data_IF_649870306633
#
_entry.id   IF_649870306633
#
_cell.length_a   1.000
_cell.length_b   1.000
_cell.length_c   1.000
_cell.angle_alpha   90.00
_cell.angle_beta   90.00
_cell.angle_gamma   90.00
#
_symmetry.space_group_name_H-M   'P 1'
#
loop_
_entity.id
_entity.type
_entity.pdbx_description
1 polymer ?
#
# COMPACT_ATOMS: atom_id res chain seq x y z
N UNK A 1 -12.53 -30.47 11.81
CA UNK A 1 -11.86 -30.26 12.93
C UNK A 1 -10.36 -30.28 13.06
N UNK A 2 -9.29 -31.34 12.42
CA UNK A 2 -8.51 -31.44 12.00
C UNK A 2 -7.60 -30.20 11.40
N UNK A 3 -8.28 -30.21 9.82
CA UNK A 3 -8.20 -29.39 9.20
C UNK A 3 -7.90 -27.76 9.48
N UNK A 4 -9.50 -27.67 9.85
CA UNK A 4 -9.02 -25.97 10.51
C UNK A 4 -8.23 -25.75 11.51
N UNK A 5 -7.56 -27.04 12.75
CA UNK A 5 -6.47 -26.43 13.41
C UNK A 5 -5.18 -26.38 12.61
N UNK A 6 -5.08 -27.10 11.20
CA UNK A 6 -3.67 -27.24 10.84
C UNK A 6 -3.75 -25.53 9.76
N UNK A 7 -4.94 -25.34 9.22
CA UNK A 7 -5.36 -24.27 8.64
C UNK A 7 -4.90 -22.48 9.68
N UNK A 8 -5.77 -22.84 10.63
CA UNK A 8 -5.07 -21.91 11.57
C UNK A 8 -3.66 -21.91 12.03
N UNK A 9 -2.61 -22.76 12.46
CA UNK A 9 -1.53 -23.02 12.22
C UNK A 9 -0.34 -22.52 11.53
N UNK A 10 -1.20 -22.58 9.78
CA UNK A 10 -0.35 -22.23 8.74
C UNK A 10 -0.51 -20.59 8.90
N UNK A 11 -1.70 -19.92 9.52
CA UNK A 11 -1.76 -18.35 9.48
C UNK A 11 -1.06 -17.62 10.81
N UNK A 12 -0.76 -18.63 12.06
CA UNK A 12 -0.10 -18.52 12.79
C UNK A 12 1.25 -18.20 12.13
N UNK A 13 1.70 -19.18 11.81
CA UNK A 13 3.37 -19.29 11.22
C UNK A 13 3.68 -18.44 9.84
N UNK A 14 2.69 -17.97 9.05
CA UNK A 14 2.55 -16.56 8.19
C UNK A 14 2.72 -15.77 8.94
N UNK A 15 1.93 -15.31 10.10
CA UNK A 15 2.03 -14.01 10.80
C UNK A 15 3.68 -13.60 10.95
N UNK A 16 3.79 -14.87 12.18
CA UNK A 16 5.09 -14.89 13.11
C UNK A 16 6.33 -14.60 11.51
N UNK A 17 6.58 -15.13 10.86
CA UNK A 17 7.45 -14.90 9.50
C UNK A 17 7.34 -13.74 8.76
N UNK A 18 6.33 -13.17 8.85
CA UNK A 18 5.76 -11.85 8.36
C UNK A 18 6.74 -10.56 9.29
N UNK A 19 5.85 -10.59 10.73
CA UNK A 19 6.47 -10.12 11.61
C UNK A 19 7.88 -9.98 11.85
N UNK A 20 8.39 -11.08 11.66
CA UNK A 20 9.89 -11.56 12.05
C UNK A 20 10.82 -10.59 10.74
N UNK A 21 10.64 -11.05 9.17
CA UNK A 21 11.09 -9.54 8.41
C UNK A 21 10.76 -8.63 9.01
N UNK A 22 9.43 -8.48 8.75
CA UNK A 22 9.55 -6.75 8.63
C UNK A 22 10.75 -6.12 10.10
N UNK A 23 10.57 -6.94 11.44
CA UNK A 23 11.08 -6.54 12.00
C UNK A 23 12.55 -6.30 11.68
N UNK A 24 12.80 -7.30 11.44
CA UNK A 24 14.47 -7.81 10.81
C UNK A 24 15.37 -6.64 9.59
N UNK A 25 13.95 -6.09 8.83
CA UNK A 25 14.60 -5.66 7.24
C UNK A 25 14.28 -4.53 7.47
N UNK A 26 13.58 -3.71 8.77
CA UNK A 26 13.17 -2.61 9.34
C UNK A 26 14.33 -1.51 9.65
N UNK A 27 15.67 -1.98 10.13
CA UNK A 27 16.58 -1.43 10.41
C UNK A 27 17.71 -1.49 9.13
N UNK A 28 17.49 -2.38 8.31
CA UNK A 28 18.45 -2.45 7.40
C UNK A 28 18.25 -1.77 6.20
N UNK A 29 16.66 -1.66 5.79
CA UNK A 29 16.35 -0.74 5.00
C UNK A 29 16.65 0.73 5.18
N UNK A 30 16.40 1.09 6.60
CA UNK A 30 16.23 2.24 7.23
C UNK A 30 17.86 2.76 7.22
N UNK A 31 18.88 2.07 7.59
CA UNK A 31 20.22 2.00 7.05
C UNK A 31 19.96 2.80 5.78
N UNK A 32 19.65 1.48 4.69
CA UNK A 32 20.08 2.24 3.22
C UNK A 32 19.60 3.15 2.62
N UNK A 33 18.74 3.66 3.26
CA UNK A 33 17.94 4.62 2.67
C UNK A 33 18.67 6.23 3.39
N UNK A 34 19.05 6.11 4.64
CA UNK A 34 20.00 7.12 5.33
C UNK A 34 21.33 7.08 4.44
N UNK A 35 21.76 6.34 3.82
CA UNK A 35 23.07 6.69 3.28
C UNK A 35 22.54 6.78 1.36
N UNK A 36 21.53 6.18 1.43
CA UNK A 36 21.67 6.84 -0.08
C UNK A 36 20.55 8.37 -0.44
N UNK A 37 20.50 8.88 1.22
CA UNK A 37 20.06 10.16 1.24
C UNK A 37 18.79 10.32 0.92
N UNK A 38 17.45 9.15 1.08
CA UNK A 38 16.51 8.99 0.43
C UNK A 38 15.33 9.33 1.97
N UNK A 39 15.85 10.65 2.74
CA UNK A 39 15.60 11.15 3.89
C UNK A 39 14.90 11.68 3.56
N UNK A 40 13.12 11.85 4.68
CA UNK A 40 12.68 13.06 5.48
C UNK A 40 13.41 14.15 6.20
N UNK A 41 13.60 15.16 6.17
CA UNK A 41 14.61 16.02 6.64
C UNK A 41 13.57 16.95 7.51
N UNK A 42 13.82 16.80 8.80
CA UNK A 42 13.04 17.96 9.43
C UNK A 42 12.95 19.83 8.94
N UNK A 43 11.71 20.51 8.59
CA UNK A 43 11.76 21.42 7.83
C UNK A 43 10.42 21.51 7.69
N UNK A 44 10.28 22.96 8.10
CA UNK A 44 9.03 23.83 7.57
C UNK A 44 7.56 23.33 7.72
N UNK A 45 6.64 22.81 7.42
CA UNK A 45 5.58 22.11 7.45
C UNK A 45 5.64 20.48 8.06
N UNK A 46 6.55 20.20 8.64
CA UNK A 46 6.89 18.86 8.74
C UNK A 46 6.97 18.07 10.37
N UNK A 47 6.04 17.14 10.46
CA UNK A 47 5.80 16.89 12.72
C UNK A 47 7.12 16.55 12.95
N UNK A 48 7.91 16.09 12.13
CA UNK A 48 9.31 15.17 12.59
C UNK A 48 10.45 16.22 13.56
N UNK A 49 11.06 15.68 14.26
CA UNK A 49 11.92 16.31 14.79
C UNK A 49 13.57 15.73 14.47
N UNK A 50 13.12 14.17 14.05
CA UNK A 50 14.12 13.55 13.45
C UNK A 50 14.17 13.42 12.10
N UNK A 51 15.09 13.12 11.02
CA UNK A 51 15.47 12.51 10.23
C UNK A 51 15.00 11.31 10.21
N UNK A 52 13.92 11.00 8.93
CA UNK A 52 12.74 9.59 8.71
C UNK A 52 13.43 8.95 7.06
N UNK A 53 13.65 7.15 7.58
CA UNK A 53 13.40 7.00 5.95
C UNK A 53 12.45 6.67 5.54
N UNK A 54 12.73 7.24 3.98
CA UNK A 54 11.41 7.17 3.51
C UNK A 54 11.28 5.47 2.70
N UNK A 55 12.16 4.47 2.69
CA UNK A 55 11.85 3.51 2.16
C UNK A 55 11.14 2.24 3.19
N UNK A 56 10.60 2.64 3.81
CA UNK A 56 9.54 1.74 5.07
C UNK A 56 8.66 0.60 4.25
N UNK A 57 8.18 1.08 3.15
CA UNK A 57 7.26 0.15 2.19
C UNK A 57 8.04 -0.84 1.57
N UNK A 58 9.13 -1.09 1.45
CA UNK A 58 10.38 -2.03 0.96
C UNK A 58 9.85 -3.18 2.22
N UNK A 59 10.28 -2.91 3.10
CA UNK A 59 10.18 -4.03 4.66
C UNK A 59 8.72 -4.22 4.54
N UNK A 60 7.83 -3.52 4.77
CA UNK A 60 6.56 -4.11 4.68
C UNK A 60 6.05 -4.95 3.36
N UNK A 61 6.77 -4.62 2.51
CA UNK A 61 6.56 -5.70 1.01
C UNK A 61 6.62 -6.74 1.18
N UNK A 62 7.77 -7.11 1.60
CA UNK A 62 8.82 -8.13 1.55
C UNK A 62 8.01 -8.87 2.92
N UNK A 63 7.58 -8.49 4.19
CA UNK A 63 6.83 -8.89 5.30
C UNK A 63 5.51 -9.51 4.47
N UNK A 64 4.87 -9.37 3.43
CA UNK A 64 3.75 -9.67 2.88
C UNK A 64 3.65 -10.60 2.06
N UNK A 65 4.81 -10.37 1.16
CA UNK A 65 5.08 -11.01 -0.24
C UNK A 65 5.65 -12.48 0.18
N UNK A 66 6.42 -12.63 1.03
CA UNK A 66 7.46 -13.91 1.42
C UNK A 66 6.67 -14.94 2.18
N UNK A 67 6.03 -14.68 3.07
CA UNK A 67 5.05 -15.54 3.91
C UNK A 67 3.84 -15.81 2.49
N UNK A 68 3.23 -15.20 1.90
CA UNK A 68 2.49 -15.27 0.27
C UNK A 68 3.33 -16.11 -0.12
N UNK A 69 4.19 -16.33 -0.57
CA UNK A 69 5.04 -17.13 -1.69
C UNK A 69 4.96 -18.54 -0.67
N UNK A 70 5.36 -18.41 0.50
CA UNK A 70 5.66 -20.18 1.37
C UNK A 70 3.97 -20.22 1.74
N UNK A 71 2.54 -19.76 1.96
CA UNK A 71 1.74 -20.75 2.90
C UNK A 71 0.58 -20.20 1.45
N UNK A 72 0.80 -20.01 0.59
CA UNK A 72 -0.79 -19.61 -0.57
C UNK A 72 -0.63 -19.78 -1.63
N UNK A 73 -1.48 -20.95 -2.31
CA UNK A 73 -1.49 -21.67 -3.51
C UNK A 73 -1.15 -19.97 -4.44
N UNK A 74 -0.25 -20.69 -5.35
CA UNK A 74 0.43 -19.58 -6.46
C UNK A 74 -1.38 -20.18 -7.41
N UNK A 75 -2.36 -19.56 -7.20
CA UNK A 75 -3.65 -19.57 -8.62
C UNK A 75 -2.95 -18.13 -9.38
N UNK A 76 -3.69 -17.96 -10.69
CA UNK A 76 -3.65 -16.79 -11.21
C UNK A 76 -3.73 -16.02 -10.37
N UNK A 77 -4.95 -16.04 -9.86
CA UNK A 77 -5.24 -14.31 -9.06
C UNK A 77 -4.40 -14.12 -7.86
N UNK A 78 -3.54 -15.07 -6.91
CA UNK A 78 -2.66 -14.67 -6.32
C UNK A 78 -1.34 -13.93 -6.82
N UNK A 79 -1.17 -14.59 -8.34
CA UNK A 79 -0.19 -14.62 -8.93
C UNK A 79 0.12 -12.81 -9.33
N UNK A 80 -1.05 -12.81 -9.99
CA UNK A 80 -1.57 -11.11 -10.54
C UNK A 80 -1.54 -10.30 -9.13
N UNK A 81 -2.00 -10.55 -8.05
CA UNK A 81 -2.37 -9.53 -6.51
C UNK A 81 -0.41 -9.47 -6.44
N UNK A 82 0.05 -10.51 -6.03
CA UNK A 82 1.51 -9.96 -6.09
C UNK A 82 2.76 -9.64 -7.47
N UNK A 83 2.19 -9.65 -8.08
CA UNK A 83 2.96 -8.97 -9.40
C UNK A 83 2.30 -7.66 -9.26
N UNK A 84 1.02 -7.29 -9.24
CA UNK A 84 0.48 -6.03 -8.86
C UNK A 84 1.28 -5.37 -7.62
N UNK A 85 1.32 -6.04 -6.43
CA UNK A 85 1.89 -5.35 -5.43
C UNK A 85 3.44 -4.89 -5.61
N UNK A 86 4.22 -6.18 -6.44
CA UNK A 86 5.64 -5.88 -6.81
C UNK A 86 5.33 -4.22 -7.57
N UNK A 87 4.87 -4.20 -8.97
CA UNK A 87 4.99 -2.76 -9.34
C UNK A 87 4.51 -1.50 -8.74
N UNK A 88 3.77 -1.86 -7.69
CA UNK A 88 3.32 -0.72 -7.13
C UNK A 88 4.22 -0.23 -5.81
N UNK A 89 5.04 -1.12 -5.37
CA UNK A 89 5.88 -0.63 -4.37
C UNK A 89 7.25 -0.54 -4.88
N UNK A 90 7.61 -1.02 -6.32
CA UNK A 90 8.47 -0.31 -7.32
C UNK A 90 8.66 1.00 -7.57
N UNK A 91 6.98 1.45 -8.28
CA UNK A 91 6.40 2.66 -8.23
C UNK A 91 7.08 3.58 -7.20
N UNK A 92 6.26 3.32 -5.89
CA UNK A 92 6.52 3.62 -5.06
C UNK A 92 7.86 3.68 -4.17
N UNK A 93 8.52 3.13 -4.46
CA UNK A 93 10.15 3.21 -4.12
C UNK A 93 11.24 4.15 -5.50
N UNK A 94 10.31 4.37 -6.65
CA UNK A 94 10.91 4.97 -7.24
C UNK A 94 10.51 6.56 -6.94
N UNK A 95 9.24 7.14 -6.68
CA UNK A 95 8.74 8.23 -6.50
C UNK A 95 9.58 8.72 -4.79
N UNK A 96 9.55 7.81 -4.14
CA UNK A 96 10.52 7.77 -2.67
C UNK A 96 12.34 8.37 -3.00
N UNK A 97 12.85 7.96 -4.34
CA UNK A 97 14.54 8.36 -4.83
C UNK A 97 14.00 9.75 -5.63
N UNK A 98 12.93 9.93 -6.30
CA UNK A 98 13.32 10.40 -7.58
C UNK A 98 12.18 11.71 -7.69
N UNK A 99 11.03 11.46 -6.40
CA UNK A 99 9.78 12.80 -6.87
C UNK A 99 9.32 12.44 -8.00
N UNK A 100 8.72 11.55 -8.27
CA UNK A 100 8.07 11.47 -9.71
C UNK A 100 6.56 12.64 -9.89
N UNK A 101 7.07 12.86 -11.26
CA UNK A 101 5.61 13.97 -11.67
C UNK A 101 4.37 13.11 -11.23
N UNK A 102 3.27 13.96 -10.91
CA UNK A 102 1.81 13.35 -10.70
C UNK A 102 1.12 12.25 -11.68
N UNK A 103 1.67 12.77 -13.23
CA UNK A 103 1.03 11.56 -14.22
C UNK A 103 1.92 10.71 -14.12
N UNK A 104 3.41 10.86 -13.98
CA UNK A 104 4.52 9.20 -14.01
C UNK A 104 3.60 8.60 -13.04
N UNK A 105 3.54 8.90 -11.73
CA UNK A 105 3.00 8.48 -10.61
C UNK A 105 1.57 7.93 -11.14
N UNK A 106 0.61 8.48 -11.42
CA UNK A 106 -0.60 7.89 -11.81
C UNK A 106 -0.45 6.77 -13.00
N UNK A 107 0.41 6.88 -13.77
CA UNK A 107 0.61 6.31 -15.10
C UNK A 107 0.96 4.49 -14.16
N UNK A 108 1.62 4.75 -13.41
CA UNK A 108 2.58 3.28 -12.67
C UNK A 108 1.30 2.92 -11.89
N UNK A 109 0.81 3.84 -10.73
CA UNK A 109 -0.36 3.28 -10.24
C UNK A 109 -1.50 2.51 -11.13
N UNK A 110 -1.79 2.69 -12.04
CA UNK A 110 -2.91 2.34 -13.17
C UNK A 110 -2.26 0.89 -13.84
N UNK A 111 -0.98 1.08 -14.27
CA UNK A 111 -0.22 -0.10 -14.45
C UNK A 111 -0.31 -1.13 -14.04
N UNK A 112 0.10 -1.16 -12.38
CA UNK A 112 0.58 -1.64 -11.08
C UNK A 112 -1.71 -2.34 -10.80
N UNK A 113 -2.32 -1.64 -11.01
CA UNK A 113 -3.62 -2.16 -10.57
C UNK A 113 -3.86 -2.55 -11.92
N UNK A 114 -4.00 -2.65 -12.98
CA UNK A 114 -4.49 -3.22 -14.23
C UNK A 114 -3.88 -4.60 -13.92
N UNK A 115 -3.06 -4.93 -13.09
CA UNK A 115 -2.51 -6.23 -13.27
C UNK A 115 -2.98 -7.42 -12.70
N UNK A 116 -3.29 -6.81 -11.44
CA UNK A 116 -4.04 -8.05 -10.66
C UNK A 116 -6.07 -8.02 -11.45
N UNK A 117 -6.49 -7.36 -11.95
CA UNK A 117 -8.13 -7.00 -12.11
C UNK A 117 -7.22 -7.88 -13.73
N UNK A 118 -6.29 -7.90 -14.14
CA UNK A 118 -6.09 -8.71 -15.63
C UNK A 118 -6.07 -10.29 -15.24
N UNK A 119 -5.97 -10.84 -14.07
CA UNK A 119 -5.57 -12.21 -13.31
C UNK A 119 -6.98 -12.07 -12.89
N UNK A 120 -7.76 -11.36 -12.97
CA UNK A 120 -9.21 -11.49 -12.25
C UNK A 120 -10.06 -11.46 -11.37
N UNK A 121 -9.10 -10.74 -11.01
CA UNK A 121 -9.39 -9.77 -9.41
C UNK A 121 -10.26 -8.58 -9.67
N UNK A 122 -11.59 -8.61 -10.05
CA UNK A 122 -12.13 -7.47 -10.51
C UNK A 122 -14.06 -7.45 -9.76
N UNK A 123 -14.40 -6.10 -9.64
CA UNK A 123 -15.75 -6.26 -8.91
C UNK A 123 -16.83 -6.45 -10.11
N UNK A 124 -17.54 -8.11 -9.59
CA UNK A 124 -18.66 -8.98 -9.92
C UNK A 124 -19.90 -8.56 -9.72
N UNK A 125 -20.10 -8.22 -8.55
CA UNK A 125 -21.04 -7.70 -8.01
C UNK A 125 -21.27 -6.41 -7.14
N UNK A 126 -22.51 -5.79 -7.27
CA UNK A 126 -22.41 -4.28 -6.93
C UNK A 126 -23.45 -4.36 -6.09
N UNK A 127 -23.94 -3.99 -4.60
CA UNK A 127 -24.92 -3.92 -4.21
C UNK A 127 -25.55 -2.44 -3.55
N UNK A 128 -26.73 -2.37 -4.24
CA UNK A 128 -27.47 -0.96 -3.96
C UNK A 128 -28.53 -1.26 -2.81
N UNK A 129 -28.11 -0.11 -1.38
CA UNK A 129 -29.59 -0.61 -0.50
C UNK A 129 -30.85 -0.33 -0.71
N UNK A 130 -31.19 0.29 -1.70
CA UNK A 130 -32.81 0.35 -2.95
C UNK A 130 -32.64 -0.94 -3.42
N UNK A 131 -31.76 -1.00 -4.44
CA UNK A 131 -31.71 -1.78 -6.09
C UNK A 131 -31.82 -3.09 -5.75
N UNK A 132 -31.04 -3.69 -4.59
CA UNK A 132 -30.13 -5.05 -4.46
C UNK A 132 -29.27 -5.35 -5.06
N UNK A 133 -29.03 -6.32 -5.60
CA UNK A 133 -27.67 -7.21 -5.89
C UNK A 133 -27.63 -6.81 -7.31
N UNK A 134 -26.55 -6.27 -8.28
CA UNK A 134 -26.63 -6.10 -9.45
C UNK A 134 -25.63 -6.71 -9.96
N UNK A 135 -25.43 -7.55 -11.14
CA UNK A 135 -23.94 -7.83 -11.68
C UNK A 135 -23.51 -7.06 -12.65
N UNK A 136 -22.00 -6.67 -12.51
CA UNK A 136 -21.22 -5.79 -13.45
C UNK A 136 -20.98 -6.59 -14.78
N UNK A 137 -21.34 -6.05 -15.88
CA UNK A 137 -20.32 -7.11 -16.79
C UNK A 137 -19.11 -5.80 -16.98
N UNK A 138 -18.01 -7.08 -17.93
CA UNK A 138 -16.94 -7.06 -17.18
C UNK A 138 -16.20 -5.81 -17.97
N UNK A 139 -16.69 -4.83 -18.63
CA UNK A 139 -16.15 -3.49 -19.16
C UNK A 139 -16.54 -2.82 -18.45
N UNK A 140 -17.58 -2.76 -17.73
CA UNK A 140 -17.63 -1.72 -16.25
C UNK A 140 -17.20 -2.12 -15.72
N UNK A 141 -16.77 -3.45 -14.45
CA UNK A 141 -15.98 -4.05 -13.55
C UNK A 141 -15.01 -4.23 -13.67
N UNK A 142 -14.13 -4.07 -14.34
CA UNK A 142 -12.51 -4.10 -14.62
C UNK A 142 -12.34 -2.57 -14.33
N UNK A 143 -12.51 -2.02 -15.23
CA UNK A 143 -12.16 -0.47 -15.22
C UNK A 143 -12.35 0.07 -13.27
N UNK A 144 -13.62 -0.20 -13.02
CA UNK A 144 -14.00 0.36 -11.64
C UNK A 144 -13.42 -0.31 -10.93
N UNK A 145 -12.79 -1.37 -10.79
CA UNK A 145 -12.14 -1.86 -9.81
C UNK A 145 -10.18 -1.43 -10.03
N UNK A 146 -10.11 -1.02 -11.09
CA UNK A 146 -8.66 -0.22 -11.62
C UNK A 146 -8.72 1.16 -10.76
N UNK A 147 -9.53 1.71 -11.12
CA UNK A 147 -10.10 3.10 -10.69
C UNK A 147 -10.33 2.76 -8.62
N UNK A 148 -10.77 2.19 -8.32
CA UNK A 148 -11.12 1.76 -6.88
C UNK A 148 -9.03 2.05 -6.52
N UNK A 149 -8.71 0.59 -6.47
CA UNK A 149 -7.65 0.31 -6.39
C UNK A 149 -6.36 1.76 -6.46
N UNK A 150 -6.74 2.27 -7.40
CA UNK A 150 -5.86 3.89 -7.95
C UNK A 150 -6.03 4.62 -7.09
N UNK A 151 -7.69 4.79 -6.45
CA UNK A 151 -8.36 5.66 -5.29
C UNK A 151 -7.68 5.64 -4.36
N UNK A 152 -7.54 4.25 -3.72
CA UNK A 152 -7.17 3.49 -2.48
C UNK A 152 -5.78 4.34 -2.26
N UNK A 153 -4.83 3.57 -3.06
CA UNK A 153 -3.43 3.71 -3.41
C UNK A 153 -3.62 5.68 -2.57
N UNK A 154 -4.08 6.33 -3.65
CA UNK A 154 -3.92 7.65 -3.36
C UNK A 154 -4.64 7.86 -2.41
N UNK A 155 -5.84 7.61 -1.61
CA UNK A 155 -6.46 8.04 -0.38
C UNK A 155 -5.06 7.53 1.01
N UNK A 156 -4.42 6.64 0.67
CA UNK A 156 -3.73 6.36 1.53
C UNK A 156 -2.38 7.49 1.81
N UNK A 157 -1.81 7.65 0.40
CA UNK A 157 -1.19 8.69 0.11
C UNK A 157 -1.16 9.73 0.87
N UNK A 158 -2.80 10.34 0.70
CA UNK A 158 -2.86 11.23 1.13
C UNK A 158 -3.16 11.54 2.67
N UNK A 159 -3.12 10.34 3.10
CA UNK A 159 -3.46 10.45 4.99
C UNK A 159 -2.18 10.61 5.69
N UNK A 160 -0.99 9.82 4.41
CA UNK A 160 0.64 9.66 5.02
C UNK A 160 0.74 11.46 5.35
N UNK A 161 0.51 11.94 3.98
CA UNK A 161 0.63 13.37 3.93
C UNK A 161 -0.43 14.30 4.81
N UNK A 162 -0.98 13.94 5.53
CA UNK A 162 -2.04 15.27 6.32
C UNK A 162 -1.73 14.79 7.86
N UNK A 163 -0.58 13.80 8.20
CA UNK A 163 0.05 14.47 9.54
C UNK A 163 0.08 15.69 9.81
N UNK A 164 0.28 16.75 9.22
CA UNK A 164 0.45 18.13 9.49
C UNK A 164 -1.09 18.28 10.29
N UNK A 165 -2.31 17.94 9.68
CA UNK A 165 -4.13 18.60 10.47
C UNK A 165 -3.81 19.11 11.55
N UNK A 166 -3.36 18.49 12.56
CA UNK A 166 -3.23 19.38 14.14
C UNK A 166 -2.45 20.25 14.15
N UNK A 167 -1.46 20.74 13.18
CA UNK A 167 -0.51 22.24 13.43
C UNK A 167 -1.29 22.95 12.65
N UNK A 168 -2.33 22.78 11.50
CA UNK A 168 -2.94 24.20 11.05
C UNK A 168 -4.20 24.48 11.88
N UNK A 169 -4.77 23.20 12.66
CA UNK A 169 -5.55 23.47 13.70
C UNK A 169 -5.39 24.55 14.76
N UNK A 170 -4.47 24.41 15.41
CA UNK A 170 -3.30 25.24 16.42
C UNK A 170 -3.29 26.75 15.58
N UNK A 171 -2.63 26.72 14.74
CA UNK A 171 -2.56 28.06 14.30
C UNK A 171 -3.07 29.06 14.32
N UNK A 172 -4.80 28.16 13.44
CA UNK A 172 -5.89 29.55 13.32
C UNK A 172 -6.75 29.71 14.51
N UNK A 173 -6.33 28.63 15.77
CA UNK A 173 -6.58 29.06 16.86
C UNK A 173 -6.07 30.20 17.87
N UNK A 174 -4.51 30.18 17.45
CA UNK A 174 -3.46 31.23 18.25
C UNK A 174 -3.82 32.45 16.99
N UNK A 175 -4.25 32.73 15.70
CA UNK A 175 -4.80 33.71 14.97
C UNK A 175 -5.55 34.58 15.26
N UNK A 176 -6.87 33.76 16.47
CA UNK A 176 -8.23 34.01 16.62
C UNK A 176 -7.90 34.97 18.38
N UNK A 177 -6.99 34.86 18.68
CA UNK A 177 -6.41 34.91 20.16
C UNK A 177 -5.62 36.42 20.15
N UNK A 178 -5.63 37.05 19.24
CA UNK A 178 -4.95 38.30 18.61
C UNK A 178 -6.03 39.14 18.34
#
# INVERSE_FOLDING_TARGET
>A
MLHTLADNLEVIWGLLLAASIVVLLTPAVGGMARLLGVVDRPGGRRLNRSTVPRLGGIALFFGIFVPALAFLDLSGETRGLLLGAAVATTVGAVDDFRGLRWWEKLGGQLAAASIPVGFGIWVHKFTFPIVGIHTLPKWVGMPLSVLWIVAIMNMFNFLDGSTDWPRACRRFRRSRSR
#
